data_IF_712960643941
#
_entry.id   IF_712960643941
#
_cell.length_a   1.000
_cell.length_b   1.000
_cell.length_c   1.000
_cell.angle_alpha   90.00
_cell.angle_beta   90.00
_cell.angle_gamma   90.00
#
_symmetry.space_group_name_H-M   'P 1'
#
loop_
_entity.id
_entity.type
_entity.pdbx_description
1 polymer ?
#
# COMPACT_ATOMS: atom_id res chain seq x y z
N UNK A 1 -29.67 -9.62 -4.22
CA UNK A 1 -30.59 -8.73 -5.16
C UNK A 1 -29.67 -7.83 -6.18
N UNK A 2 -29.39 -8.41 -7.39
CA UNK A 2 -28.37 -7.42 -8.17
C UNK A 2 -29.66 -6.54 -8.86
N UNK A 3 -29.24 -5.55 -8.92
CA UNK A 3 -29.67 -4.36 -9.75
C UNK A 3 -29.12 -4.05 -10.83
N UNK A 4 -29.22 -4.16 -11.79
CA UNK A 4 -28.92 -3.45 -13.39
C UNK A 4 -29.97 -2.53 -13.73
N UNK A 5 -29.58 -1.36 -13.91
CA UNK A 5 -29.98 -0.62 -15.02
C UNK A 5 -29.26 -0.41 -16.48
N UNK A 6 -30.05 -1.18 -17.13
CA UNK A 6 -29.49 -0.65 -18.54
C UNK A 6 -30.43 0.69 -19.13
N UNK A 7 -30.02 1.92 -19.31
CA UNK A 7 -30.16 2.71 -20.31
C UNK A 7 -29.52 2.41 -21.64
N UNK A 8 -31.21 2.28 -22.52
CA UNK A 8 -30.64 1.95 -24.12
C UNK A 8 -30.15 3.28 -25.18
N UNK A 9 -29.21 3.29 -25.57
CA UNK A 9 -28.78 4.92 -26.45
C UNK A 9 -29.83 4.49 -27.74
N UNK A 10 -30.63 5.26 -28.14
CA UNK A 10 -31.51 5.64 -29.54
C UNK A 10 -30.52 5.30 -30.95
N UNK A 11 -29.23 5.29 -30.68
CA UNK A 11 -28.15 5.47 -31.97
C UNK A 11 -27.91 3.98 -32.76
N UNK A 12 -28.48 2.84 -32.09
CA UNK A 12 -27.80 2.00 -32.36
C UNK A 12 -28.42 1.49 -34.42
N UNK A 13 -30.43 2.42 -34.32
CA UNK A 13 -30.69 1.94 -34.81
C UNK A 13 -30.74 2.74 -36.77
N UNK A 14 -29.37 3.15 -36.74
CA UNK A 14 -29.12 3.93 -38.54
C UNK A 14 -27.59 3.37 -38.71
N UNK A 15 -27.20 2.12 -38.22
CA UNK A 15 -26.27 1.65 -39.07
C UNK A 15 -24.70 2.37 -39.48
N UNK A 16 -24.35 3.45 -38.87
CA UNK A 16 -23.73 4.03 -38.63
C UNK A 16 -22.26 3.66 -37.83
N UNK A 17 -22.03 3.06 -37.19
CA UNK A 17 -20.58 3.22 -36.72
C UNK A 17 -20.50 1.31 -36.80
N UNK A 18 -18.62 0.89 -37.06
CA UNK A 18 -17.91 -0.27 -36.39
C UNK A 18 -18.48 -0.72 -35.31
N UNK A 19 -18.81 -1.88 -35.08
CA UNK A 19 -18.83 -2.10 -33.19
C UNK A 19 -17.32 -2.50 -33.01
N UNK A 20 -16.76 -1.85 -32.69
CA UNK A 20 -15.47 -1.55 -32.20
C UNK A 20 -15.44 -0.71 -30.97
N UNK A 21 -16.08 0.38 -30.50
CA UNK A 21 -16.23 1.24 -29.42
C UNK A 21 -16.55 -0.28 -28.26
N UNK A 22 -15.00 -0.72 -27.84
CA UNK A 22 -15.17 -0.88 -26.20
C UNK A 22 -15.64 0.13 -25.53
N UNK A 23 -16.78 -0.10 -24.82
CA UNK A 23 -17.73 0.86 -23.75
C UNK A 23 -16.16 0.57 -22.75
N UNK A 24 -15.73 1.48 -22.33
CA UNK A 24 -14.82 1.27 -21.08
C UNK A 24 -15.59 1.43 -19.69
N UNK A 25 -16.15 0.08 -19.47
CA UNK A 25 -15.96 -0.55 -18.34
C UNK A 25 -15.47 -0.19 -17.43
N UNK A 26 -16.00 1.10 -16.34
CA UNK A 26 -15.06 1.38 -15.52
C UNK A 26 -14.49 0.10 -14.58
N UNK A 27 -13.50 -0.08 -14.23
CA UNK A 27 -13.38 -1.35 -13.24
C UNK A 27 -13.17 -0.61 -11.88
N UNK A 28 -15.28 -0.88 -11.29
CA UNK A 28 -15.35 -1.04 -10.33
C UNK A 28 -14.71 -1.73 -9.09
N UNK A 29 -14.16 -1.29 -8.13
CA UNK A 29 -14.23 -1.90 -7.03
C UNK A 29 -15.12 -2.22 -6.33
N UNK A 30 -15.48 -3.44 -6.29
CA UNK A 30 -16.82 -3.84 -5.84
C UNK A 30 -16.81 -4.23 -4.15
N UNK A 31 -17.19 -3.44 -3.33
CA UNK A 31 -16.96 -3.96 -1.81
C UNK A 31 -18.07 -4.49 -1.36
N UNK A 32 -18.29 -5.99 -0.59
CA UNK A 32 -19.12 -6.37 0.52
C UNK A 32 -20.19 -5.51 1.16
N UNK A 33 -21.31 -5.77 1.10
CA UNK A 33 -22.39 -4.80 1.71
C UNK A 33 -21.84 -5.01 3.17
N UNK A 34 -21.62 -6.04 4.00
CA UNK A 34 -21.00 -6.23 5.13
C UNK A 34 -19.83 -5.50 5.24
N UNK A 35 -19.02 -5.70 4.53
CA UNK A 35 -17.75 -4.51 4.75
C UNK A 35 -18.30 -3.38 4.31
N UNK A 36 -19.08 -2.80 3.87
CA UNK A 36 -19.25 -1.33 3.92
C UNK A 36 -20.32 -1.00 4.96
N UNK A 37 -20.73 -1.71 5.50
CA UNK A 37 -21.23 -1.54 7.01
C UNK A 37 -20.35 -1.55 7.70
N UNK A 38 -19.63 -2.61 7.69
CA UNK A 38 -18.09 -2.53 9.14
C UNK A 38 -17.04 -1.36 8.65
N UNK A 39 -17.45 -0.47 7.36
CA UNK A 39 -16.37 0.62 7.10
C UNK A 39 -17.42 1.68 7.58
N UNK A 40 -18.62 1.46 8.47
CA UNK A 40 -19.37 2.95 8.59
C UNK A 40 -19.89 3.50 7.72
N UNK A 41 -19.51 2.71 6.33
CA UNK A 41 -20.10 3.58 4.68
C UNK A 41 -21.74 3.18 4.99
N UNK A 42 -22.46 4.02 4.98
CA UNK A 42 -24.14 4.05 4.92
C UNK A 42 -23.93 4.43 3.48
N UNK A 43 -24.73 3.59 2.10
CA UNK A 43 -25.09 4.44 0.52
C UNK A 43 -25.76 5.28 0.97
N UNK A 44 -25.53 6.60 0.48
CA UNK A 44 -26.87 7.78 0.37
C UNK A 44 -27.48 7.70 -0.68
N UNK A 45 -28.92 6.58 -0.48
CA UNK A 45 -29.98 6.24 -1.33
C UNK A 45 -29.48 5.78 -2.79
N UNK A 46 -30.36 5.98 -3.84
CA UNK A 46 -30.25 4.81 -4.76
C UNK A 46 -29.65 5.62 -6.11
N UNK A 47 -29.20 6.81 -5.91
CA UNK A 47 -28.91 7.70 -6.92
C UNK A 47 -26.98 7.90 -6.32
N UNK A 48 -26.12 7.29 -6.90
CA UNK A 48 -24.93 7.65 -6.66
C UNK A 48 -24.46 9.15 -8.00
N UNK A 49 -24.43 10.14 -6.92
CA UNK A 49 -23.48 10.79 -7.38
C UNK A 49 -22.83 11.88 -6.13
N UNK A 50 -21.65 11.66 -6.10
CA UNK A 50 -20.95 12.56 -5.19
C UNK A 50 -21.17 12.92 -3.63
N UNK A 51 -20.63 12.02 -2.90
CA UNK A 51 -20.43 11.58 -1.47
C UNK A 51 -19.96 13.22 -0.69
N UNK A 52 -20.95 13.63 -0.35
CA UNK A 52 -19.99 15.34 0.41
C UNK A 52 -19.98 14.69 2.00
N UNK A 53 -19.47 15.32 3.04
CA UNK A 53 -19.53 14.66 4.50
C UNK A 53 -19.17 15.90 5.29
N UNK A 54 -19.76 15.95 6.84
CA UNK A 54 -19.59 16.86 7.30
C UNK A 54 -19.33 16.33 8.70
N UNK A 55 -18.82 17.06 9.46
CA UNK A 55 -18.79 17.12 10.95
C UNK A 55 -17.29 16.14 11.60
N UNK A 56 -17.07 15.96 12.73
CA UNK A 56 -16.29 17.04 13.45
C UNK A 56 -14.96 16.03 14.42
N UNK A 57 -13.73 15.89 14.41
CA UNK A 57 -12.88 15.04 14.80
C UNK A 57 -12.55 15.36 16.24
N UNK A 58 -12.36 14.12 17.09
CA UNK A 58 -11.86 14.81 19.08
C UNK A 58 -10.53 13.53 18.91
N UNK A 59 -9.52 14.20 19.29
CA UNK A 59 -8.05 13.86 19.06
C UNK A 59 -7.37 13.58 17.96
N UNK A 60 -6.22 14.38 17.50
CA UNK A 60 -5.26 13.96 17.59
C UNK A 60 -3.90 13.36 18.09
N UNK A 61 -3.28 12.01 17.48
CA UNK A 61 -2.88 10.75 18.60
C UNK A 61 -1.35 11.25 18.32
N UNK A 62 -0.95 12.17 17.52
CA UNK A 62 0.56 12.20 17.10
C UNK A 62 1.43 12.37 18.58
N UNK A 63 0.71 12.68 19.56
CA UNK A 63 1.34 12.81 20.74
C UNK A 63 1.73 12.07 21.79
N UNK A 64 1.15 10.43 21.63
CA UNK A 64 0.40 9.63 22.75
C UNK A 64 1.93 8.79 22.50
N UNK A 65 2.57 8.64 23.96
CA UNK A 65 3.68 7.82 24.27
C UNK A 65 4.18 6.74 23.79
N UNK A 66 3.38 6.14 23.40
CA UNK A 66 3.09 4.61 23.21
C UNK A 66 2.27 4.04 21.84
N UNK A 67 3.18 3.93 20.56
CA UNK A 67 2.28 3.47 19.20
C UNK A 67 1.98 1.93 19.53
N UNK A 68 1.94 1.22 20.81
CA UNK A 68 1.92 0.08 20.81
C UNK A 68 0.52 -0.27 22.37
N UNK A 69 0.54 1.35 22.50
CA UNK A 69 -0.63 1.54 23.49
C UNK A 69 -1.91 1.14 23.01
N UNK A 70 -2.81 0.34 23.69
CA UNK A 70 -3.87 -0.83 22.90
C UNK A 70 -4.86 0.37 22.43
N UNK A 71 -4.76 1.84 23.21
CA UNK A 71 -5.74 2.99 22.80
C UNK A 71 -5.33 3.45 21.21
N UNK A 72 -3.89 3.61 21.14
CA UNK A 72 -3.49 3.82 19.96
C UNK A 72 -4.11 2.72 18.61
N UNK A 73 -3.80 1.29 19.27
CA UNK A 73 -3.77 0.51 18.49
C UNK A 73 -5.18 -0.07 17.70
N UNK A 74 -6.26 0.59 19.05
CA UNK A 74 -7.97 0.54 18.27
C UNK A 74 -8.09 1.48 17.50
N UNK A 75 -7.17 2.87 17.63
CA UNK A 75 -7.50 3.64 16.75
C UNK A 75 -6.81 3.77 15.16
N UNK A 76 -5.91 2.69 15.39
CA UNK A 76 -5.10 2.50 14.13
C UNK A 76 -5.25 1.30 13.21
N UNK A 77 -6.29 0.30 13.05
CA UNK A 77 -6.32 -0.74 12.49
C UNK A 77 -6.02 0.06 10.95
N UNK A 78 -5.09 -1.52 10.19
CA UNK A 78 -4.44 -0.14 9.13
C UNK A 78 -2.98 -0.65 8.82
N UNK A 79 -2.38 0.07 8.41
CA UNK A 79 -0.63 -0.10 8.09
C UNK A 79 0.01 0.34 8.65
N UNK A 80 0.42 0.01 9.37
CA UNK A 80 1.90 1.03 10.14
C UNK A 80 3.67 0.41 9.64
N UNK A 81 4.40 0.82 9.46
CA UNK A 81 5.78 0.38 9.37
C UNK A 81 6.34 0.93 10.55
N UNK A 82 7.00 0.30 11.75
CA UNK A 82 8.03 0.75 13.11
C UNK A 82 9.33 0.71 12.64
N UNK A 83 9.87 -0.84 12.01
CA UNK A 83 11.25 -1.44 12.46
C UNK A 83 11.93 -0.27 11.55
N UNK A 84 13.10 -0.57 12.24
CA UNK A 84 14.36 -0.13 12.05
C UNK A 84 15.52 -1.30 10.49
N UNK A 85 15.81 -1.21 9.69
CA UNK A 85 16.82 -2.52 9.44
C UNK A 85 18.02 -2.13 10.08
N UNK A 86 18.82 -3.19 10.12
CA UNK A 86 20.71 -3.22 10.58
C UNK A 86 21.31 -3.55 9.05
N UNK A 87 22.45 -3.19 8.91
CA UNK A 87 23.53 -3.84 8.16
C UNK A 87 23.67 -5.59 8.92
N UNK A 88 23.66 -6.64 7.61
CA UNK A 88 24.31 -7.96 8.30
C UNK A 88 25.43 -7.93 9.03
N UNK A 89 26.57 -7.43 8.59
CA UNK A 89 28.02 -6.75 8.96
C UNK A 89 28.28 -5.19 9.24
N UNK A 90 29.24 -5.42 10.15
CA UNK A 90 29.45 -3.88 10.39
C UNK A 90 30.09 -3.23 9.24
N UNK A 91 30.59 -3.51 8.24
CA UNK A 91 31.61 -3.20 6.64
C UNK A 91 30.03 -2.57 5.92
N UNK A 92 28.91 -2.86 5.92
CA UNK A 92 27.81 -3.22 5.43
C UNK A 92 27.19 -1.44 5.87
N UNK A 93 27.72 -1.22 7.35
CA UNK A 93 27.08 -0.19 7.84
C UNK A 93 26.94 1.42 6.61
N UNK A 94 25.85 1.80 6.93
CA UNK A 94 25.86 3.24 6.18
C UNK A 94 26.35 3.55 5.05
N UNK A 95 25.94 2.75 4.13
CA UNK A 95 26.02 2.83 2.77
C UNK A 95 25.28 4.00 2.26
N UNK A 96 26.61 4.45 1.08
CA UNK A 96 26.03 5.74 0.10
C UNK A 96 24.21 5.33 -0.48
N UNK A 97 23.69 6.18 -0.30
CA UNK A 97 22.53 5.77 -1.08
C UNK A 97 22.18 7.06 -1.91
N UNK A 98 21.83 6.51 -3.07
CA UNK A 98 21.18 7.97 -4.11
C UNK A 98 20.52 7.15 -5.23
N UNK A 99 19.84 7.94 -6.67
CA UNK A 99 19.42 8.10 -7.32
C UNK A 99 20.15 7.36 -8.68
N UNK A 100 20.14 6.43 -9.25
CA UNK A 100 20.61 6.81 -10.86
C UNK A 100 19.50 7.12 -11.84
N UNK A 101 19.38 7.75 -12.70
CA UNK A 101 18.49 8.55 -13.05
C UNK A 101 18.69 7.40 -15.06
N UNK A 102 19.03 6.74 -15.16
CA UNK A 102 20.03 6.54 -16.11
C UNK A 102 19.29 4.34 -16.00
N UNK A 103 19.32 3.98 -15.08
CA UNK A 103 18.67 2.75 -14.98
C UNK A 103 17.11 2.89 -14.76
N UNK A 104 16.18 1.57 -15.30
CA UNK A 104 14.84 1.53 -15.34
C UNK A 104 14.01 2.19 -14.01
N UNK A 105 12.76 1.93 -14.25
CA UNK A 105 12.04 2.17 -12.77
C UNK A 105 12.05 0.91 -12.03
N UNK A 106 12.41 0.73 -10.40
CA UNK A 106 12.82 -0.23 -10.57
C UNK A 106 13.96 -0.82 -10.05
N UNK A 107 14.99 -0.34 -10.88
CA UNK A 107 16.55 -0.34 -10.24
C UNK A 107 17.46 0.83 -9.92
N UNK A 108 16.38 2.63 -10.24
CA UNK A 108 17.66 3.37 -9.74
C UNK A 108 17.59 3.90 -8.60
N UNK A 109 17.41 3.47 -7.70
CA UNK A 109 17.66 3.20 -6.29
C UNK A 109 18.95 2.35 -6.01
N UNK A 110 20.16 3.36 -6.50
CA UNK A 110 21.59 2.53 -6.09
C UNK A 110 22.74 2.70 -4.82
N UNK A 111 23.09 1.92 -4.06
CA UNK A 111 23.42 1.96 -2.99
C UNK A 111 25.48 1.25 -2.89
N UNK A 112 26.08 1.89 -3.04
CA UNK A 112 27.64 1.59 -2.49
C UNK A 112 27.51 1.09 -1.32
N UNK A 113 28.24 -0.08 -1.04
CA UNK A 113 27.93 -0.87 0.32
C UNK A 113 29.67 -1.92 -0.06
N UNK A 114 30.46 -1.53 0.63
CA UNK A 114 31.63 -2.52 0.85
C UNK A 114 32.49 -2.37 -0.45
N UNK A 115 32.79 -1.13 -1.50
CA UNK A 115 33.13 -1.38 -2.07
C UNK A 115 32.29 -1.86 -3.50
N UNK A 116 31.31 -2.53 -3.06
CA UNK A 116 30.17 -2.92 -4.31
C UNK A 116 29.13 -1.90 -4.58
N UNK A 117 28.77 -1.35 -6.09
CA UNK A 117 27.94 -1.06 -6.20
C UNK A 117 26.84 -2.06 -6.32
N UNK A 118 25.43 -1.95 -5.90
CA UNK A 118 24.31 -2.91 -6.18
C UNK A 118 22.68 -1.92 -6.33
N UNK A 119 21.78 -2.32 -6.69
CA UNK A 119 20.85 -1.41 -7.07
C UNK A 119 19.81 -2.49 -6.24
N UNK A 120 18.94 -1.52 -5.78
CA UNK A 120 17.46 -1.67 -5.32
C UNK A 120 16.18 -2.12 -5.66
N UNK A 121 15.33 -2.61 -5.75
CA UNK A 121 14.47 -3.23 -5.92
C UNK A 121 13.46 -2.20 -5.57
N UNK A 122 13.12 -1.39 -5.84
CA UNK A 122 12.10 -0.14 -5.66
C UNK A 122 11.39 0.33 -6.67
N UNK A 123 10.12 0.32 -6.94
CA UNK A 123 9.43 1.57 -8.33
C UNK A 123 9.36 3.26 -8.31
N UNK A 124 9.56 3.76 -8.99
CA UNK A 124 9.86 5.23 -8.75
C UNK A 124 8.46 5.81 -7.97
N UNK A 125 6.99 5.31 -8.25
CA UNK A 125 5.95 5.88 -7.83
C UNK A 125 6.03 4.86 -6.34
N UNK A 126 6.39 3.82 -5.62
CA UNK A 126 7.08 3.54 -4.12
C UNK A 126 7.86 4.53 -4.00
N UNK A 127 8.90 4.68 -4.19
CA UNK A 127 10.42 5.49 -3.77
C UNK A 127 10.10 6.80 -3.45
N UNK A 128 9.22 7.82 -3.80
CA UNK A 128 9.39 9.12 -3.45
C UNK A 128 8.00 9.28 -2.66
N UNK A 129 7.13 8.58 -2.86
CA UNK A 129 6.43 9.17 -1.37
C UNK A 129 6.95 8.03 -0.20
N UNK A 130 7.74 6.97 -0.51
CA UNK A 130 8.00 6.37 0.91
C UNK A 130 9.51 7.35 1.48
N UNK A 131 9.88 8.11 0.71
CA UNK A 131 11.00 8.66 1.31
C UNK A 131 9.96 10.15 2.02
N UNK A 132 9.37 10.52 1.46
CA UNK A 132 8.44 11.43 2.07
C UNK A 132 7.81 11.20 3.40
N UNK A 133 7.25 9.86 3.55
CA UNK A 133 7.00 9.47 4.64
C UNK A 133 7.87 9.08 5.31
N UNK A 134 9.01 8.51 5.30
CA UNK A 134 9.87 8.41 6.45
C UNK A 134 10.51 9.92 7.05
N UNK A 135 10.40 10.72 6.13
CA UNK A 135 10.71 12.18 6.83
C UNK A 135 9.74 12.73 7.60
N UNK A 136 8.72 12.62 7.14
CA UNK A 136 7.26 13.17 7.84
C UNK A 136 8.20 12.43 9.28
N UNK A 137 8.21 11.42 9.54
CA UNK A 137 8.71 10.75 11.49
C UNK A 137 7.02 9.78 11.48
N UNK A 138 6.75 9.85 10.69
CA UNK A 138 5.21 8.75 10.57
C UNK A 138 5.41 7.53 10.88
N UNK A 139 5.14 7.05 11.88
CA UNK A 139 4.98 5.17 11.49
C UNK A 139 3.44 4.43 10.63
N UNK A 140 2.58 5.75 11.34
CA UNK A 140 1.15 4.84 10.70
C UNK A 140 1.04 5.19 9.37
N UNK A 141 0.45 4.47 8.16
CA UNK A 141 0.01 5.08 6.95
C UNK A 141 -1.32 5.03 6.57
N UNK A 142 -2.27 4.16 7.61
CA UNK A 142 -3.25 4.51 7.04
C UNK A 142 -4.19 4.01 8.24
N UNK A 143 -5.07 4.59 8.94
CA UNK A 143 -5.88 3.62 9.91
C UNK A 143 -7.29 4.01 9.55
N UNK A 144 -7.91 2.86 9.10
CA UNK A 144 -9.70 2.64 9.18
C UNK A 144 -10.36 2.10 9.96
N UNK A 145 -10.56 2.50 10.98
CA UNK A 145 -11.34 2.42 12.22
C UNK A 145 -12.45 3.43 12.44
N UNK A 146 -13.31 3.65 11.06
CA UNK A 146 -14.53 3.96 11.85
C UNK A 146 -15.66 5.22 11.56
N UNK A 147 -15.12 6.39 11.06
CA UNK A 147 -15.74 7.65 10.52
C UNK A 147 -14.57 8.29 9.33
N UNK A 148 -13.50 8.44 9.47
CA UNK A 148 -12.80 8.44 8.46
C UNK A 148 -11.29 8.21 8.37
N UNK A 149 -10.78 7.00 7.15
CA UNK A 149 -9.46 6.86 7.14
C UNK A 149 -8.92 8.07 6.40
N UNK A 150 -7.61 8.53 7.23
CA UNK A 150 -6.82 9.68 7.07
C UNK A 150 -5.09 8.52 6.30
N UNK A 151 -5.06 9.22 4.94
CA UNK A 151 -3.78 8.48 4.45
C UNK A 151 -2.68 9.32 4.76
N UNK A 152 -1.82 9.00 5.04
CA UNK A 152 -0.71 10.04 5.50
C UNK A 152 -0.19 10.47 4.22
N UNK A 153 -0.03 11.97 4.15
CA UNK A 153 0.01 12.85 2.96
C UNK A 153 1.16 12.18 1.55
N UNK A 154 2.15 11.73 2.07
CA UNK A 154 3.12 11.32 1.08
C UNK A 154 2.44 10.30 0.00
N UNK A 155 1.66 9.35 0.38
CA UNK A 155 1.08 8.37 -0.38
C UNK A 155 -1.04 8.86 -0.63
N UNK A 156 -0.83 10.33 -0.83
CA UNK A 156 -2.32 10.44 -0.95
C UNK A 156 -2.12 10.70 -2.61
N UNK A 157 -3.29 10.09 -3.35
CA UNK A 157 -3.53 10.38 -4.77
C UNK A 157 -2.48 9.75 -5.30
N UNK A 158 -1.39 8.94 -4.75
CA UNK A 158 -0.22 8.05 -5.76
C UNK A 158 -0.55 6.79 -5.79
N UNK A 159 -0.50 5.91 -6.57
CA UNK A 159 -0.68 4.92 -7.23
C UNK A 159 0.11 3.50 -5.37
N UNK A 160 1.24 3.71 -4.87
CA UNK A 160 1.50 3.47 -3.68
C UNK A 160 0.21 3.52 -2.61
N UNK A 161 -0.24 4.98 -2.41
CA UNK A 161 -1.36 4.89 -1.22
C UNK A 161 -2.41 3.59 -2.15
N UNK A 162 -2.58 3.68 -3.23
CA UNK A 162 -3.73 3.21 -3.85
C UNK A 162 -3.35 1.53 -3.71
N UNK A 163 -2.09 1.03 -3.46
CA UNK A 163 -1.86 -0.21 -2.83
C UNK A 163 -2.11 -0.40 -1.90
N UNK A 164 -1.43 0.35 -0.79
CA UNK A 164 -1.77 0.64 0.11
C UNK A 164 -2.75 0.61 0.89
N UNK A 165 -4.30 0.92 0.48
CA UNK A 165 -5.83 0.86 0.41
C UNK A 165 -6.09 0.00 0.22
N UNK A 166 -5.71 -1.11 -0.73
CA UNK A 166 -6.09 -2.39 -1.14
C UNK A 166 -5.56 -3.44 -0.37
N UNK A 167 -4.39 -3.27 0.40
CA UNK A 167 -3.96 -4.25 1.39
C UNK A 167 -4.70 -3.93 2.86
N UNK A 168 -5.06 -2.83 3.25
CA UNK A 168 -6.02 -2.36 4.42
C UNK A 168 -7.18 -3.15 4.62
N UNK A 169 -7.62 -2.44 2.90
CA UNK A 169 -9.20 -3.02 2.80
C UNK A 169 -9.64 -4.80 2.17
N UNK A 170 -8.97 -5.27 2.03
CA UNK A 170 -7.84 -6.29 1.73
C UNK A 170 -9.37 -7.14 1.43
N UNK A 171 -10.04 -7.63 3.27
CA UNK A 171 -11.10 -8.03 3.36
C UNK A 171 -12.34 -7.64 3.33
N UNK A 172 -12.29 -6.47 3.07
CA UNK A 172 -14.06 -5.85 2.38
C UNK A 172 -13.95 -5.60 1.41
N UNK A 173 -13.03 -6.07 0.26
CA UNK A 173 -13.30 -6.38 -1.36
C UNK A 173 -13.74 -7.59 -1.54
N UNK A 174 -14.89 -7.72 -2.38
CA UNK A 174 -15.23 -8.91 -3.38
C UNK A 174 -14.13 -10.00 -4.03
N UNK A 175 -14.04 -9.23 -4.49
CA UNK A 175 -12.60 -9.78 -5.35
C UNK A 175 -10.80 -9.38 -5.37
N UNK A 176 -10.90 -9.70 -3.86
CA UNK A 176 -9.59 -8.68 -3.95
C UNK A 176 -8.51 -8.98 -4.13
N UNK A 177 -8.05 -10.48 -4.84
CA UNK A 177 -7.21 -10.76 -6.05
C UNK A 177 -7.24 -10.65 -7.13
N UNK A 178 -8.16 -9.54 -7.37
CA UNK A 178 -8.12 -8.74 -8.96
C UNK A 178 -8.25 -7.45 -8.97
N UNK A 179 -8.51 -6.99 -7.69
CA UNK A 179 -8.59 -5.28 -6.94
C UNK A 179 -7.29 -4.45 -7.81
N UNK A 180 -5.73 -4.83 -8.44
CA UNK A 180 -5.02 -4.43 -8.98
C UNK A 180 -5.51 -4.21 -10.17
N UNK A 181 -6.37 -4.67 -11.05
CA UNK A 181 -7.03 -4.57 -12.04
C UNK A 181 -7.94 -2.90 -12.37
N UNK A 182 -8.27 -2.45 -10.98
CA UNK A 182 -8.74 -0.91 -11.22
C UNK A 182 -7.89 -0.11 -11.50
N UNK A 183 -6.33 -0.22 -11.83
CA UNK A 183 -5.29 0.36 -12.63
C UNK A 183 -5.10 -0.70 -13.83
N UNK A 184 -5.65 0.45 -15.15
CA UNK A 184 -5.95 -0.06 -16.57
C UNK A 184 -4.74 0.41 -17.04
N UNK A 185 -3.97 1.65 -16.62
CA UNK A 185 -2.46 1.97 -17.33
C UNK A 185 -1.14 1.07 -17.26
N UNK A 186 -0.46 0.44 -18.19
CA UNK A 186 0.50 -0.01 -17.76
C UNK A 186 1.63 0.83 -17.09
N UNK A 187 1.92 0.03 -15.83
CA UNK A 187 3.14 0.94 -15.15
C UNK A 187 3.71 0.18 -14.28
N UNK A 188 5.37 0.09 -14.62
CA UNK A 188 6.78 -0.51 -14.35
C UNK A 188 6.18 -1.66 -13.38
N UNK A 189 6.61 -2.35 -12.82
CA UNK A 189 6.27 -3.10 -11.54
C UNK A 189 4.95 -3.51 -11.62
N UNK A 190 3.92 -3.69 -11.94
CA UNK A 190 2.61 -3.17 -12.21
C UNK A 190 2.08 -4.37 -13.21
N UNK A 191 1.89 -5.87 -13.08
CA UNK A 191 1.61 -6.80 -14.38
C UNK A 191 0.24 -6.40 -14.98
N UNK A 192 0.45 -5.89 -15.99
CA UNK A 192 -1.07 -6.19 -16.97
C UNK A 192 -0.87 -7.38 -17.87
N UNK A 193 -2.42 -7.61 -18.33
CA UNK A 193 -2.15 -8.42 -18.86
C UNK A 193 -2.59 -9.99 -18.77
N UNK A 194 -2.53 -11.00 -19.65
CA UNK A 194 -2.79 -12.37 -19.15
C UNK A 194 -2.60 -13.11 -17.85
N UNK A 195 -1.00 -12.67 -17.55
CA UNK A 195 -0.58 -12.67 -16.49
C UNK A 195 -0.81 -11.91 -14.65
N UNK A 196 -1.39 -10.84 -14.91
CA UNK A 196 -2.07 -10.34 -14.02
C UNK A 196 -2.88 -10.89 -13.49
N UNK A 197 -3.52 -11.89 -14.61
CA UNK A 197 -4.96 -12.69 -14.08
C UNK A 197 -4.80 -14.06 -13.16
N UNK A 198 -3.57 -14.39 -13.63
CA UNK A 198 -3.55 -15.58 -12.95
C UNK A 198 -3.07 -15.14 -11.05
N UNK A 199 -4.27 -15.77 -10.37
CA UNK A 199 -4.72 -15.98 -8.94
C UNK A 199 -4.34 -17.09 -8.81
N UNK A 200 -3.78 -17.49 -7.79
CA UNK A 200 -3.53 -18.49 -7.13
C UNK A 200 -4.81 -18.58 -6.21
N UNK A 201 -5.74 -19.39 -6.67
CA UNK A 201 -7.27 -19.10 -5.87
C UNK A 201 -7.11 -19.96 -4.77
N UNK A 202 -6.54 -21.18 -4.27
CA UNK A 202 -6.12 -21.12 -3.13
C UNK A 202 -5.38 -20.55 -1.97
N UNK A 203 -4.61 -19.67 -1.91
CA UNK A 203 -3.69 -18.67 -1.52
C UNK A 203 -4.93 -17.86 -0.79
N UNK A 204 -5.58 -16.77 -2.40
CA UNK A 204 -6.67 -15.96 -1.66
C UNK A 204 -7.47 -16.79 -0.92
N UNK A 205 -8.47 -17.89 -0.86
CA UNK A 205 -9.15 -18.46 -0.36
C UNK A 205 -8.77 -18.25 1.19
N UNK A 206 -7.58 -19.03 1.36
CA UNK A 206 -6.68 -19.12 2.43
C UNK A 206 -6.94 -18.08 3.40
N UNK A 207 -5.92 -17.05 2.89
CA UNK A 207 -5.62 -15.65 2.82
C UNK A 207 -7.19 -14.77 3.71
N UNK A 208 -8.32 -15.11 2.56
CA UNK A 208 -9.20 -14.29 2.87
C UNK A 208 -10.27 -15.39 3.96
N UNK A 209 -10.48 -16.44 4.17
CA UNK A 209 -10.68 -17.58 5.33
C UNK A 209 -9.82 -16.96 6.96
N UNK A 210 -8.29 -16.32 6.54
CA UNK A 210 -8.17 -15.79 7.92
C UNK A 210 -8.15 -14.87 8.52
N UNK A 211 -8.49 -13.67 7.58
CA UNK A 211 -8.67 -12.29 7.18
C UNK A 211 -9.98 -11.78 7.73
N UNK A 212 -10.81 -13.24 8.12
CA UNK A 212 -12.50 -12.87 8.01
C UNK A 212 -12.67 -12.65 9.57
N UNK A 213 -11.89 -13.02 10.18
CA UNK A 213 -11.77 -13.48 11.66
C UNK A 213 -12.04 -12.16 12.65
N UNK A 214 -11.28 -10.99 12.35
CA UNK A 214 -11.06 -10.14 12.73
C UNK A 214 -10.63 -8.97 12.21
N UNK A 215 -10.81 -7.69 13.45
CA UNK A 215 -9.59 -6.15 12.33
C UNK A 215 -8.63 -6.82 11.98
N UNK A 216 -7.85 -5.99 11.10
CA UNK A 216 -6.40 -6.47 10.71
C UNK A 216 -5.89 -5.22 10.83
N UNK A 217 -4.35 -5.40 11.06
CA UNK A 217 -3.79 -4.32 10.95
C UNK A 217 -2.11 -5.09 10.24
N UNK A 218 -1.61 -4.13 9.29
CA UNK A 218 -0.77 -5.13 8.19
C UNK A 218 0.61 -4.38 8.94
N UNK A 219 1.93 -4.96 9.49
CA UNK A 219 2.70 -4.59 10.19
C UNK A 219 4.09 -5.23 10.02
N UNK A 220 5.30 -4.69 10.44
CA UNK A 220 6.19 -4.69 10.25
C UNK A 220 6.65 -5.00 11.82
N UNK A 221 6.16 -4.78 12.84
CA UNK A 221 6.76 -4.79 14.30
C UNK A 221 7.40 -6.23 14.37
N UNK A 222 8.14 -5.73 15.33
CA UNK A 222 9.45 -6.80 15.92
C UNK A 222 9.83 -7.98 14.54
N UNK A 223 9.76 -6.86 13.28
CA UNK A 223 10.30 -7.71 12.20
C UNK A 223 12.28 -6.94 12.31
N UNK A 224 12.76 -8.28 12.25
CA UNK A 224 14.37 -8.05 12.10
C UNK A 224 14.73 -8.00 10.82
N UNK A 225 14.92 -6.82 10.65
CA UNK A 225 15.06 -6.61 8.89
C UNK A 225 16.71 -6.61 8.85
N UNK A 226 17.16 -7.38 8.06
CA UNK A 226 18.92 -7.05 7.48
C UNK A 226 18.82 -6.75 6.44
N UNK A 227 19.88 -5.84 6.02
CA UNK A 227 20.44 -5.28 4.30
C UNK A 227 21.90 -5.69 4.54
N UNK A 228 22.12 -6.40 2.94
CA UNK A 228 23.17 -6.89 2.27
C UNK A 228 23.29 -6.63 1.31
N UNK A 229 24.85 -6.28 0.01
CA UNK A 229 24.62 -6.67 -0.62
C UNK A 229 24.76 -8.25 -1.32
N UNK A 230 24.34 -8.35 -2.52
CA UNK A 230 24.16 -9.95 -2.94
C UNK A 230 24.08 -9.65 -4.71
N UNK A 231 24.67 -10.27 -5.22
CA UNK A 231 25.37 -10.48 -6.67
C UNK A 231 24.57 -9.17 -7.51
N UNK A 232 25.06 -8.03 -7.07
CA UNK A 232 24.44 -6.83 -7.64
C UNK A 232 23.31 -5.79 -7.07
N UNK A 233 22.72 -6.42 -6.47
CA UNK A 233 21.35 -6.27 -5.43
C UNK A 233 21.55 -5.62 -4.06
N UNK A 234 20.80 -4.75 -3.64
CA UNK A 234 20.68 -4.14 -2.29
C UNK A 234 19.09 -5.29 -1.63
N UNK A 235 19.85 -6.54 -1.07
CA UNK A 235 18.73 -7.00 -0.26
C UNK A 235 18.15 -6.56 0.68
N UNK A 236 16.95 -6.61 1.32
CA UNK A 236 16.45 -6.82 2.61
C UNK A 236 16.03 -7.59 2.92
N UNK A 237 15.92 -8.60 4.27
CA UNK A 237 15.50 -9.88 4.19
C UNK A 237 14.09 -8.63 5.69
N UNK A 238 13.60 -9.90 5.94
CA UNK A 238 12.56 -9.62 6.93
C UNK A 238 11.44 -9.18 5.81
N UNK A 239 10.33 -10.16 6.67
CA UNK A 239 9.34 -10.11 6.12
C UNK A 239 7.91 -9.21 6.46
N UNK A 240 6.98 -8.10 6.33
CA UNK A 240 6.19 -7.80 7.36
C UNK A 240 5.18 -8.67 7.44
N UNK A 241 3.78 -8.91 8.19
CA UNK A 241 2.93 -10.03 8.57
C UNK A 241 1.68 -8.68 8.98
N UNK A 242 0.34 -9.44 8.93
CA UNK A 242 -0.64 -9.17 9.43
C UNK A 242 -0.92 -9.44 11.28
N UNK A 243 -1.35 -8.39 11.84
CA UNK A 243 -2.09 -9.27 12.91
C UNK A 243 -3.73 -9.01 12.82
N UNK A 244 -4.15 -9.83 13.58
CA UNK A 244 -5.78 -10.09 14.07
C UNK A 244 -5.72 -9.21 15.54
N UNK A 245 -6.49 -7.97 15.75
CA UNK A 245 -7.02 -7.26 16.69
C UNK A 245 -8.65 -7.76 17.31
N UNK A 246 -9.04 -8.18 18.25
CA UNK A 246 -10.03 -8.28 18.91
C UNK A 246 -10.60 -6.74 20.14
N UNK A 247 -11.49 -6.00 19.14
CA UNK A 247 -11.43 -4.68 19.88
C UNK A 247 -13.10 -5.12 20.69
N UNK A 248 -12.86 -5.84 21.16
CA UNK A 248 -14.92 -6.15 22.06
C UNK A 248 -14.74 -4.73 22.74
N UNK A 249 -16.07 -4.53 22.81
CA UNK A 249 -16.56 -3.01 23.15
C UNK A 249 -15.84 -1.80 24.03
N UNK A 250 -15.24 -2.56 25.09
CA UNK A 250 -14.64 -1.33 25.63
C UNK A 250 -13.58 -1.74 26.40
N UNK A 251 -12.19 -3.12 26.44
CA UNK A 251 -11.21 -3.05 26.18
C UNK A 251 -10.17 -3.18 25.55
N UNK A 252 -8.96 -2.51 26.12
CA UNK A 252 -7.78 -2.37 25.38
C UNK A 252 -7.17 -3.80 24.20
N UNK A 253 -8.08 -3.61 22.91
CA UNK A 253 -7.77 -4.31 21.94
C UNK A 253 -6.69 -5.30 21.88
N UNK A 254 -6.82 -6.36 21.84
CA UNK A 254 -5.52 -7.65 22.44
C UNK A 254 -5.57 -8.61 20.46
N UNK A 255 -4.02 -7.99 20.81
CA UNK A 255 -3.59 -9.49 19.21
C UNK A 255 -4.32 -10.64 19.77
N UNK A 256 -4.81 -11.54 18.85
CA UNK A 256 -5.59 -12.91 18.91
C UNK A 256 -5.17 -13.47 17.73
N UNK A 257 -4.10 -12.93 16.53
CA UNK A 257 -3.89 -13.28 15.35
C UNK A 257 -2.72 -12.78 14.75
N UNK A 258 -1.67 -13.52 14.14
CA UNK A 258 -0.61 -13.55 13.60
C UNK A 258 -0.92 -14.20 11.89
N UNK A 259 -0.50 -13.69 10.49
CA UNK A 259 -0.57 -14.68 9.53
C UNK A 259 0.58 -13.93 8.72
N UNK A 260 1.58 -14.62 8.75
CA UNK A 260 3.21 -14.27 8.56
C UNK A 260 3.56 -15.13 7.80
N UNK A 261 2.43 -16.23 6.70
CA UNK A 261 2.76 -16.79 5.32
C UNK A 261 2.95 -15.80 4.14
N UNK A 262 4.31 -14.86 4.10
CA UNK A 262 4.61 -14.21 2.98
C UNK A 262 4.68 -15.07 1.50
N UNK A 263 4.64 -16.03 1.55
CA UNK A 263 4.72 -16.68 0.51
C UNK A 263 3.17 -16.83 -0.10
N UNK A 264 1.93 -17.44 0.97
CA UNK A 264 0.60 -17.77 0.22
C UNK A 264 0.80 -16.11 0.22
N UNK A 265 0.58 -14.76 0.88
CA UNK A 265 0.21 -13.47 0.53
C UNK A 265 0.96 -12.85 -0.76
N UNK A 266 1.79 -13.21 -0.81
CA UNK A 266 2.08 -12.72 -2.44
C UNK A 266 1.70 -13.78 -3.86
N UNK A 267 1.23 -15.01 -3.89
CA UNK A 267 0.67 -16.03 -4.43
C UNK A 267 -0.83 -15.22 -4.76
N UNK A 268 -1.28 -15.01 -3.38
CA UNK A 268 -2.68 -14.11 -3.42
C UNK A 268 -3.22 -13.13 -4.69
N UNK A 269 -2.05 -12.25 -4.35
CA UNK A 269 -1.81 -10.59 -5.27
C UNK A 269 -0.47 -10.08 -4.95
N UNK A 270 0.35 -11.13 -5.89
CA UNK A 270 1.74 -10.09 -6.15
C UNK A 270 1.85 -9.17 -6.11
N UNK A 271 1.00 -8.39 -6.56
CA UNK A 271 0.87 -6.75 -7.02
C UNK A 271 0.76 -5.82 -5.64
N UNK A 272 -0.31 -5.70 -4.77
CA UNK A 272 -0.91 -4.96 -3.90
C UNK A 272 0.03 -5.48 -2.55
N UNK A 273 0.35 -6.72 -2.36
CA UNK A 273 1.36 -7.40 -1.32
C UNK A 273 2.69 -7.40 -1.51
N UNK A 274 3.27 -7.30 -2.72
CA UNK A 274 4.69 -6.86 -3.05
C UNK A 274 4.79 -5.85 -3.17
N UNK A 275 3.96 -4.83 -3.39
CA UNK A 275 4.38 -3.36 -2.89
C UNK A 275 4.18 -3.43 -1.72
N UNK A 276 3.85 -3.53 -0.29
CA UNK A 276 3.11 -3.61 0.61
C UNK A 276 4.80 -4.23 1.22
N UNK A 277 5.09 -5.07 0.63
CA UNK A 277 6.46 -5.75 1.16
C UNK A 277 7.82 -5.03 1.14
N UNK A 278 7.50 -4.64 -0.24
CA UNK A 278 8.71 -3.65 -0.46
C UNK A 278 8.90 -2.43 0.49
N UNK A 279 7.67 -1.62 0.28
CA UNK A 279 7.95 -0.36 1.29
C UNK A 279 7.82 -0.42 2.53
N UNK A 280 7.71 -1.50 3.36
CA UNK A 280 7.64 -1.93 4.46
C UNK A 280 9.60 -2.30 4.82
N UNK A 281 10.05 -3.04 3.50
CA UNK A 281 11.76 -3.00 3.93
C UNK A 281 12.57 -1.65 3.36
N UNK A 282 11.78 -1.15 2.66
CA UNK A 282 12.94 0.20 2.18
C UNK A 282 12.13 1.12 3.68
N UNK A 283 10.98 1.02 3.97
CA UNK A 283 11.01 2.20 5.28
C UNK A 283 12.08 1.93 6.35
N UNK A 284 11.98 0.61 6.32
CA UNK A 284 13.22 -0.32 7.59
C UNK A 284 14.91 0.10 7.42
N UNK A 285 15.37 0.24 6.37
CA UNK A 285 15.93 0.84 5.53
C UNK A 285 16.47 2.33 5.56
N UNK A 286 15.58 3.05 5.05
CA UNK A 286 15.66 4.23 5.23
C UNK A 286 15.18 5.02 6.78
N UNK A 287 14.57 4.37 7.59
CA UNK A 287 15.03 4.79 9.38
C UNK A 287 16.36 4.88 9.61
N UNK A 288 16.70 3.34 9.53
CA UNK A 288 18.33 3.16 9.69
C UNK A 288 19.10 4.35 9.07
N UNK A 289 18.87 4.16 8.02
CA UNK A 289 19.83 6.06 7.18
C UNK A 289 19.66 7.07 8.39
N UNK A 290 18.33 7.35 8.48
CA UNK A 290 17.56 8.13 9.16
C UNK A 290 18.50 8.76 10.21
N UNK A 291 18.48 7.51 11.24
CA UNK A 291 19.45 7.56 12.75
C UNK A 291 19.95 7.59 13.01
N UNK A 292 20.52 6.61 12.03
CA UNK A 292 22.36 6.28 12.08
C UNK A 292 22.93 6.68 11.32
N UNK A 293 22.94 7.19 10.15
CA UNK A 293 23.49 7.61 8.59
C UNK A 293 23.24 9.02 8.28
N UNK A 294 22.77 9.81 9.34
CA UNK A 294 21.93 10.79 8.69
C UNK A 294 22.51 11.81 7.41
N UNK A 295 23.77 11.77 7.30
CA UNK A 295 24.83 12.31 6.01
C UNK A 295 24.13 11.48 4.68
N UNK A 296 24.22 10.20 4.80
CA UNK A 296 23.86 9.06 3.59
C UNK A 296 22.20 9.43 3.42
N UNK A 297 21.24 9.95 4.54
CA UNK A 297 19.84 10.10 4.32
C UNK A 297 19.57 11.62 3.99
N UNK A 298 20.09 12.28 4.75
CA UNK A 298 20.24 13.79 3.54
C UNK A 298 20.64 13.39 1.95
N UNK A 299 21.45 12.71 1.81
CA UNK A 299 22.47 12.61 0.31
C UNK A 299 21.11 12.13 -0.43
N UNK A 300 19.89 10.67 -0.11
CA UNK A 300 18.94 10.22 -0.71
C UNK A 300 18.21 11.22 -0.79
N UNK A 301 17.54 11.96 0.40
CA UNK A 301 16.94 13.07 -0.36
C UNK A 301 17.09 13.94 -1.42
N UNK A 302 18.15 14.59 -1.02
CA UNK A 302 18.57 15.38 -2.43
C UNK A 302 18.59 14.81 -3.62
N UNK A 303 19.33 13.50 -3.46
CA UNK A 303 19.33 12.80 -5.20
C UNK A 303 17.54 12.54 -5.50
N UNK A 304 16.57 11.97 -4.84
CA UNK A 304 15.38 12.21 -4.89
C UNK A 304 14.82 13.27 -5.82
N UNK A 305 15.02 14.27 -5.17
CA UNK A 305 14.63 16.12 -4.89
C UNK A 305 15.12 16.48 -6.34
N UNK A 306 16.48 16.14 -6.85
CA UNK A 306 16.96 16.28 -7.83
C UNK A 306 16.33 15.56 -9.15
N UNK A 307 16.32 14.19 -9.24
CA UNK A 307 15.71 13.42 -10.13
C UNK A 307 14.43 13.35 -10.25
N UNK A 308 13.49 14.10 -9.40
CA UNK A 308 12.00 13.99 -9.49
C UNK A 308 11.36 14.51 -10.57
N UNK A 309 11.89 14.36 -11.71
CA UNK A 309 11.32 14.54 -12.53
C UNK A 309 11.37 13.51 -13.69
N UNK A 310 12.44 13.00 -13.32
CA UNK A 310 12.85 11.13 -14.05
C UNK A 310 12.07 10.38 -13.44
N UNK A 311 11.41 10.35 -12.35
CA UNK A 311 10.77 9.34 -11.61
C UNK A 311 9.66 9.24 -12.48
N UNK A 312 9.21 8.08 -12.93
CA UNK A 312 8.08 7.51 -13.01
C UNK A 312 6.79 7.82 -11.94
N UNK A 313 6.18 8.91 -12.03
CA UNK A 313 4.96 8.94 -10.85
C UNK A 313 3.63 8.80 -11.25
N UNK A 314 2.90 7.65 -10.69
CA UNK A 314 1.91 7.47 -11.17
C UNK A 314 0.90 7.91 -9.93
N UNK A 315 -0.07 9.16 -10.55
CA UNK A 315 -1.38 9.49 -10.41
C UNK A 315 -2.43 9.19 -10.55
N UNK A 316 -3.06 8.42 -9.36
CA UNK A 316 -4.48 8.10 -9.98
C UNK A 316 -5.67 9.07 -9.67
N UNK A 317 -6.32 9.25 -10.21
CA UNK A 317 -7.33 10.35 -10.69
C UNK A 317 -8.23 10.03 -9.64
N UNK A 318 -8.24 11.91 -8.79
CA UNK A 318 -9.18 11.26 -7.05
C UNK A 318 -10.70 11.07 -7.05
N UNK A 319 -11.09 10.97 -8.91
CA UNK A 319 -12.69 10.79 -8.81
C UNK A 319 -12.29 9.05 -8.90
N UNK A 320 -11.16 8.44 -9.28
CA UNK A 320 -10.81 6.82 -9.72
C UNK A 320 -10.90 6.84 -8.27
N UNK A 321 -9.57 7.66 -7.13
CA UNK A 321 -9.91 6.89 -5.93
C UNK A 321 -11.10 6.88 -5.10
N UNK A 322 -11.19 5.40 -3.98
CA UNK A 322 -12.51 5.76 -3.07
C UNK A 322 -12.29 7.23 -2.08
N UNK A 323 -13.13 7.11 -1.42
CA UNK A 323 -13.27 8.09 -0.87
C UNK A 323 -12.15 8.54 0.14
N UNK A 324 -12.07 7.30 0.99
CA UNK A 324 -11.23 7.57 2.03
C UNK A 324 -9.90 8.18 1.25
N UNK A 325 -9.64 7.36 -0.01
CA UNK A 325 -8.19 7.94 -0.92
C UNK A 325 -7.62 9.18 -0.81
N UNK A 326 -8.87 10.01 -1.61
CA UNK A 326 -8.97 11.17 -1.60
C UNK A 326 -8.88 12.30 -1.08
#
# INVERSE_FOLDING_TARGET
MTVVVRLLPVAALLGLLSPGVVEADETQIVFQERGLENLGIKPAGRRTRNLTFEHTARRDVSGTPDLMAVETVRVVGGIIFVEQARPQSAEFACPSVGIDPVEESGRRLTADIADQRVTGLIYDWELEPLVDFVRSGSDALFTYMGVHGEYHKAFAGKLAGFNLFLLDTFRSIRDPERAHLAVKTAVPGYTTGPDANRVDAQASDALTRWMRRSHLMFTDLDVDFVFRPDEGELIVEGDPYWISLDSRRGGPGRITGRFDDAAATLKANPMVFGSGFRLAKYAALFRYLKADCPEQWQSLRRSVAKHKRELDLYTIPMRQMPYAVR
#
